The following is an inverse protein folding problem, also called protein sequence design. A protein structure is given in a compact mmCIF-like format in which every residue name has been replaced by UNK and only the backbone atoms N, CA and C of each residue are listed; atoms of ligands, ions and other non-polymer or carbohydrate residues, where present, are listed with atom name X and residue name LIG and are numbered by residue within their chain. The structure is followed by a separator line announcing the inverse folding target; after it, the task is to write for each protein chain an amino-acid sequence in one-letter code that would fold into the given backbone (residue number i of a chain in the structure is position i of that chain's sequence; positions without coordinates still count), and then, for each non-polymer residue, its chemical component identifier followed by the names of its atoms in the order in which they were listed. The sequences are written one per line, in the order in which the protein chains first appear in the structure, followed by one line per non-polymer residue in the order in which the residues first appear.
data_IF_990620282367
#
_entry.id   IF_990620282367
#
_cell.length_a   1.000
_cell.length_b   1.000
_cell.length_c   1.000
_cell.angle_alpha   90.00
_cell.angle_beta   90.00
_cell.angle_gamma   90.00
#
_symmetry.space_group_name_H-M   'P 1'
#
loop_
_entity.id
_entity.type
_entity.pdbx_description
1 polymer ?
#
# COMPACT_ATOMS: atom_id res chain seq x y z
N UNK A 1 10.23 6.40 -12.96
CA UNK A 1 11.70 5.96 -13.19
C UNK A 1 12.17 4.91 -12.58
N UNK A 2 12.64 3.22 -12.84
CA UNK A 2 12.80 2.85 -11.79
C UNK A 2 14.05 3.10 -10.79
N UNK A 3 14.11 2.95 -9.32
CA UNK A 3 15.23 2.81 -8.55
C UNK A 3 15.07 1.03 -8.31
N UNK A 4 16.61 1.02 -7.90
CA UNK A 4 17.18 -0.27 -7.18
C UNK A 4 16.15 -0.62 -5.52
N UNK A 5 15.62 -1.57 -5.48
CA UNK A 5 15.04 -1.67 -4.38
C UNK A 5 16.34 -2.27 -3.20
N UNK A 6 16.11 -2.54 -1.85
CA UNK A 6 17.31 -3.04 -0.98
C UNK A 6 16.73 -3.91 -0.37
N UNK A 7 15.72 -4.87 -0.84
CA UNK A 7 15.82 -6.36 -0.38
C UNK A 7 15.04 -7.32 -1.30
N UNK A 8 14.95 -6.67 -2.29
CA UNK A 8 14.14 -7.72 -2.80
C UNK A 8 14.76 -7.27 -4.74
N UNK A 9 14.50 -8.34 -5.63
CA UNK A 9 15.04 -7.83 -7.15
C UNK A 9 14.06 -6.74 -7.95
N UNK A 10 12.50 -7.08 -7.44
CA UNK A 10 11.98 -6.22 -8.39
C UNK A 10 12.42 -4.32 -8.23
N UNK A 11 12.26 -3.41 -9.06
CA UNK A 11 12.89 -2.48 -8.55
C UNK A 11 11.20 -1.23 -7.94
N UNK A 12 12.27 -0.49 -7.38
CA UNK A 12 10.76 1.01 -7.05
C UNK A 12 10.50 1.36 -8.11
N UNK A 13 9.57 2.55 -7.99
CA UNK A 13 9.11 3.19 -9.04
C UNK A 13 9.64 4.82 -8.10
N UNK A 14 10.30 5.74 -8.89
CA UNK A 14 10.56 6.83 -7.72
C UNK A 14 9.17 8.15 -7.51
N UNK A 15 8.26 8.33 -8.91
CA UNK A 15 7.24 8.78 -8.48
C UNK A 15 6.38 8.31 -7.76
N UNK A 16 6.22 7.16 -7.37
CA UNK A 16 5.19 6.55 -6.88
C UNK A 16 5.09 7.38 -5.51
N UNK A 17 4.02 7.36 -4.54
CA UNK A 17 4.17 7.85 -3.30
C UNK A 17 4.39 6.89 -1.85
N UNK A 18 4.14 5.63 -2.04
CA UNK A 18 4.86 4.64 -1.58
C UNK A 18 5.34 3.83 -2.43
N UNK A 19 6.65 2.58 -2.07
CA UNK A 19 6.66 1.56 -2.25
C UNK A 19 6.57 0.22 -1.55
N UNK A 20 6.22 -0.79 -1.71
CA UNK A 20 6.31 -2.01 -0.66
C UNK A 20 7.24 -3.04 -1.04
N UNK A 21 8.20 -3.10 -0.62
CA UNK A 21 9.47 -4.55 -1.10
C UNK A 21 8.70 -5.89 -0.24
N UNK A 22 8.29 -6.72 -1.02
CA UNK A 22 7.44 -7.70 -0.81
C UNK A 22 8.47 -9.03 -1.19
N UNK A 23 8.58 -9.92 0.01
CA UNK A 23 8.91 -11.70 -0.75
C UNK A 23 7.68 -12.01 -0.70
N UNK A 24 7.52 -13.30 -1.36
CA UNK A 24 6.41 -14.16 -1.76
C UNK A 24 6.29 -14.56 -1.22
N UNK A 25 5.40 -15.48 0.08
CA UNK A 25 4.97 -16.24 1.36
C UNK A 25 4.00 -17.24 0.60
N UNK A 26 2.83 -16.75 -0.05
CA UNK A 26 2.09 -18.01 -0.31
C UNK A 26 1.11 -17.38 -1.95
N UNK A 27 0.47 -18.16 -2.43
CA UNK A 27 -0.65 -17.83 -3.55
C UNK A 27 -1.37 -18.97 -3.69
N UNK A 28 -2.80 -18.66 -3.97
CA UNK A 28 -3.94 -18.80 -4.40
C UNK A 28 -4.68 -18.59 -5.64
N UNK A 29 -4.86 -20.31 -6.57
CA UNK A 29 -5.35 -19.38 -7.57
C UNK A 29 -6.95 -19.84 -7.41
N UNK A 30 -7.53 -18.78 -8.01
CA UNK A 30 -9.09 -18.53 -7.58
C UNK A 30 -9.98 -19.29 -8.96
N UNK A 31 -9.14 -19.64 -10.34
CA UNK A 31 -10.40 -20.15 -11.28
C UNK A 31 -8.89 -18.96 -12.78
N UNK A 32 -9.61 -18.02 -12.60
CA UNK A 32 -9.59 -17.18 -13.65
C UNK A 32 -8.29 -16.05 -13.18
N UNK A 33 -7.67 -15.92 -11.72
CA UNK A 33 -6.63 -14.83 -11.19
C UNK A 33 -5.78 -15.47 -10.06
N UNK A 34 -4.83 -15.57 -10.06
CA UNK A 34 -4.03 -16.11 -9.02
C UNK A 34 -3.68 -14.50 -8.00
N UNK A 35 -4.38 -15.09 -6.76
CA UNK A 35 -3.69 -13.63 -5.46
C UNK A 35 -2.40 -14.49 -5.02
N UNK A 36 -1.58 -13.70 -4.88
CA UNK A 36 -0.35 -13.29 -4.18
C UNK A 36 -0.26 -12.86 -3.03
N UNK A 37 -0.05 -14.08 -1.95
CA UNK A 37 0.69 -13.40 -0.55
C UNK A 37 2.34 -12.70 -0.07
N UNK A 38 2.06 -11.51 -0.20
CA UNK A 38 3.46 -11.17 -0.39
C UNK A 38 3.92 -10.52 1.37
N UNK A 39 4.80 -10.35 1.77
CA UNK A 39 5.62 -10.18 3.24
C UNK A 39 6.24 -9.03 3.04
N UNK A 40 5.66 -7.91 3.58
CA UNK A 40 6.80 -6.42 3.59
C UNK A 40 7.78 -6.96 4.17
N UNK A 41 8.82 -6.64 3.37
CA UNK A 41 10.01 -6.50 4.11
C UNK A 41 11.00 -5.15 3.96
N UNK A 42 10.40 -4.48 3.42
CA UNK A 42 10.82 -3.07 3.32
C UNK A 42 9.55 -2.07 2.78
N UNK A 43 9.79 -0.77 3.62
CA UNK A 43 8.36 0.34 2.81
C UNK A 43 9.18 1.31 2.59
N UNK A 44 8.65 2.25 1.65
CA UNK A 44 9.02 3.25 1.29
C UNK A 44 7.94 4.61 0.80
N UNK A 45 8.33 5.77 1.90
CA UNK A 45 7.42 6.77 1.55
C UNK A 45 8.02 7.64 0.55
N UNK A 46 7.22 8.90 -0.21
CA UNK A 46 7.78 9.67 -0.75
C UNK A 46 7.25 10.73 0.65
N UNK A 47 8.63 12.05 0.29
CA UNK A 47 8.22 13.02 0.49
C UNK A 47 7.21 14.25 0.43
N UNK A 48 6.76 13.71 -0.98
CA UNK A 48 5.80 14.84 -1.63
C UNK A 48 4.44 14.12 -1.28
N UNK A 49 3.61 15.74 -0.69
CA UNK A 49 2.70 15.75 -0.01
C UNK A 49 1.29 15.10 -0.67
N UNK A 50 1.50 14.54 -1.99
CA UNK A 50 0.09 13.69 -2.15
C UNK A 50 -0.73 12.77 -1.23
N UNK A 51 -2.17 12.61 -1.81
CA UNK A 51 -2.48 11.62 -0.81
C UNK A 51 -3.01 10.67 -1.76
N UNK A 52 -3.07 9.11 -0.88
CA UNK A 52 -3.35 7.74 -1.71
C UNK A 52 -4.84 7.61 -1.42
N UNK A 53 -4.57 7.02 -2.75
CA UNK A 53 -6.40 6.17 -2.38
C UNK A 53 -6.30 4.91 -2.38
N UNK A 54 -6.78 4.30 -1.19
CA UNK A 54 -6.66 3.33 -0.92
C UNK A 54 -8.23 2.40 -0.63
N UNK A 55 -8.23 1.03 -0.65
CA UNK A 55 -9.53 0.61 0.17
C UNK A 55 -9.05 0.60 1.86
N UNK A 56 -9.83 0.66 2.19
CA UNK A 56 -9.86 1.23 3.62
C UNK A 56 -11.13 0.22 4.12
N UNK A 57 -10.51 -0.26 5.51
CA UNK A 57 -11.70 -0.69 6.45
C UNK A 57 -12.60 0.24 7.15
N UNK A 58 -12.94 0.33 8.49
CA UNK A 58 -13.93 1.14 9.38
C UNK A 58 -12.95 1.21 10.61
N UNK A 59 -11.56 1.44 10.37
CA UNK A 59 -10.60 1.64 10.92
C UNK A 59 -10.21 3.30 11.33
N UNK A 60 -10.09 3.88 12.22
CA UNK A 60 -9.58 5.08 12.81
C UNK A 60 -8.31 5.10 12.01
N UNK A 61 -7.67 6.50 11.34
CA UNK A 61 -6.81 6.81 10.78
C UNK A 61 -7.30 7.06 9.22
N UNK A 62 -8.41 6.99 8.33
CA UNK A 62 -8.55 6.62 7.26
C UNK A 62 -9.77 8.03 6.67
N UNK A 63 -9.36 8.94 5.86
CA UNK A 63 -10.49 9.97 5.23
C UNK A 63 -11.65 9.10 4.39
N UNK A 64 -12.96 8.94 4.48
CA UNK A 64 -13.19 7.69 3.87
C UNK A 64 -13.68 8.62 2.55
N UNK A 65 -13.89 8.39 1.43
CA UNK A 65 -13.73 8.93 0.06
C UNK A 65 -15.40 8.52 -0.45
N UNK A 66 -15.45 7.36 -0.62
CA UNK A 66 -16.41 6.88 -0.90
C UNK A 66 -16.87 5.09 -0.63
N UNK A 67 -17.97 4.91 -0.43
CA UNK A 67 -18.36 3.07 -0.30
C UNK A 67 -19.59 3.08 -1.49
N UNK A 68 -19.27 1.50 -1.83
CA UNK A 68 -20.61 0.87 -2.15
C UNK A 68 -20.58 -0.16 -1.54
N UNK A 69 -21.40 -1.13 -2.26
CA UNK A 69 -21.77 -2.55 -1.63
C UNK A 69 -20.17 -3.42 -2.25
N UNK A 70 -19.97 -3.87 -1.31
CA UNK A 70 -18.33 -4.28 -1.16
C UNK A 70 -17.15 -3.98 -0.97
N UNK A 71 -17.23 -2.56 -1.00
CA UNK A 71 -15.48 -1.65 -0.98
C UNK A 71 -15.81 -0.33 -0.31
N UNK A 72 -14.97 0.30 -0.02
CA UNK A 72 -14.91 1.31 0.82
C UNK A 72 -13.48 1.78 0.29
N UNK A 73 -13.40 3.47 -0.18
CA UNK A 73 -12.38 3.82 -0.31
C UNK A 73 -12.06 5.46 0.57
N UNK A 74 -10.89 5.47 0.74
CA UNK A 74 -10.63 6.58 1.64
C UNK A 74 -8.58 6.91 1.43
N UNK A 75 -8.33 7.81 1.73
CA UNK A 75 -7.25 8.24 2.20
C UNK A 75 -6.51 8.25 3.51
N UNK A 76 -5.04 7.93 4.15
CA UNK A 76 -4.60 8.46 5.44
C UNK A 76 -4.67 9.27 5.51
N UNK A 77 -5.52 9.59 6.86
CA UNK A 77 -5.32 11.11 7.40
C UNK A 77 -3.75 11.83 7.93
N UNK A 78 -3.50 12.68 7.54
CA UNK A 78 -2.44 13.24 7.64
C UNK A 78 -1.79 13.63 9.39
N UNK A 79 -2.97 13.39 10.26
CA UNK A 79 -2.43 13.44 11.14
C UNK A 79 -3.60 12.69 12.32
N UNK A 80 -2.61 11.80 12.12
CA UNK A 80 -2.54 10.23 12.72
C UNK A 80 -1.90 10.34 13.82
N UNK A 81 -2.68 10.31 15.16
CA UNK A 81 -1.72 10.64 16.61
C UNK A 81 -0.78 9.49 16.95
N UNK A 82 -0.40 8.41 15.90
CA UNK A 82 0.41 7.33 16.20
C UNK A 82 1.76 7.59 15.17
N UNK A 83 2.13 8.94 14.65
CA UNK A 83 3.02 9.11 13.63
C UNK A 83 4.43 9.64 14.36
N UNK A 84 4.32 9.89 15.48
CA UNK A 84 5.27 9.91 16.60
C UNK A 84 5.54 9.05 17.77
N UNK A 85 6.37 7.86 17.12
CA UNK A 85 7.17 6.91 17.79
C UNK A 85 8.18 7.67 17.76
#
# INVERSE_FOLDING_TARGET
TPLPASLVKPPLIKECIVNLECKLVGQLDTGDHTIFAGEIVAAWASDDDRRNLISVGDLEGYELLGAEKGYRLGAVRRKWPMADG
#
